data_IF_428319484266
#
_entry.id   IF_428319484266
#
_cell.length_a   1.000
_cell.length_b   1.000
_cell.length_c   1.000
_cell.angle_alpha   90.00
_cell.angle_beta   90.00
_cell.angle_gamma   90.00
#
_symmetry.space_group_name_H-M   'P 1'
#
loop_
_entity.id
_entity.type
_entity.pdbx_description
1 polymer ?
#
# COMPACT_ATOMS: atom_id res chain seq x y z
N UNK A 1 22.57 0.08 23.12
CA UNK A 1 22.45 0.69 21.50
C UNK A 1 23.51 0.39 20.71
N UNK A 2 22.47 -0.34 19.79
CA UNK A 2 23.30 -1.40 18.74
C UNK A 2 24.29 0.00 17.64
N UNK A 3 25.99 0.16 17.68
CA UNK A 3 26.56 1.47 17.54
C UNK A 3 26.54 2.28 16.16
N UNK A 4 25.51 1.92 15.38
CA UNK A 4 25.49 2.62 14.01
C UNK A 4 25.35 3.71 14.60
N UNK A 5 24.92 4.72 13.07
CA UNK A 5 24.61 6.54 13.20
C UNK A 5 23.00 6.56 12.59
N UNK A 6 22.43 6.95 13.02
CA UNK A 6 20.86 7.50 12.08
C UNK A 6 21.18 7.07 11.07
N UNK A 7 21.81 7.51 10.05
CA UNK A 7 21.94 7.69 8.62
C UNK A 7 21.84 6.11 8.44
N UNK A 8 23.53 5.39 9.31
CA UNK A 8 23.28 3.78 9.00
C UNK A 8 22.19 3.26 9.56
N UNK A 9 21.25 3.40 10.72
CA UNK A 9 20.13 2.64 10.74
C UNK A 9 18.99 2.85 10.01
N UNK A 10 19.00 4.02 9.06
CA UNK A 10 17.98 4.31 7.82
C UNK A 10 18.12 3.91 6.77
N UNK A 11 19.36 3.21 6.64
CA UNK A 11 19.98 2.57 5.08
C UNK A 11 19.69 1.40 5.61
N UNK A 12 19.88 0.30 6.54
CA UNK A 12 19.67 -0.89 6.94
C UNK A 12 18.12 -0.98 7.39
N UNK A 13 17.30 -0.31 7.37
CA UNK A 13 15.78 0.26 7.59
C UNK A 13 15.09 -0.17 6.24
N UNK A 14 16.03 0.67 5.15
CA UNK A 14 15.10 0.95 3.64
C UNK A 14 15.44 -0.54 2.84
N UNK A 15 16.95 -0.96 3.24
CA UNK A 15 17.61 -2.26 2.86
C UNK A 15 16.38 -3.53 3.20
N UNK A 16 16.39 -3.66 4.59
CA UNK A 16 15.32 -4.58 5.35
C UNK A 16 14.09 -4.72 4.53
N UNK A 17 13.33 -3.22 4.18
CA UNK A 17 12.00 -3.26 3.56
C UNK A 17 11.99 -3.20 2.21
N UNK A 18 13.20 -3.38 1.76
CA UNK A 18 12.93 -3.71 0.19
C UNK A 18 13.23 -4.70 0.11
N UNK A 19 13.83 -5.58 0.62
CA UNK A 19 13.95 -7.26 0.48
C UNK A 19 12.33 -7.68 1.27
N UNK A 20 11.87 -7.31 2.13
CA UNK A 20 10.68 -7.69 2.49
C UNK A 20 9.19 -7.99 1.38
N UNK A 21 9.86 -6.35 0.69
CA UNK A 21 8.49 -5.78 -0.32
C UNK A 21 9.00 -6.84 -1.58
N UNK A 22 9.90 -7.03 -1.66
CA UNK A 22 10.03 -8.03 -2.91
C UNK A 22 9.99 -9.42 -2.75
N UNK A 23 10.12 -9.71 -1.36
CA UNK A 23 9.60 -11.05 -1.09
C UNK A 23 8.02 -11.28 -0.90
N UNK A 24 7.54 -10.48 -0.35
CA UNK A 24 6.03 -10.65 0.04
C UNK A 24 5.44 -10.21 -1.45
N UNK A 25 5.98 -9.55 -2.41
CA UNK A 25 5.27 -8.95 -3.57
C UNK A 25 5.87 -10.47 -4.43
N UNK A 26 6.73 -11.20 -4.58
CA UNK A 26 7.15 -12.47 -5.10
C UNK A 26 6.02 -13.36 -5.24
N UNK A 27 5.78 -13.60 -3.57
CA UNK A 27 5.13 -15.00 -2.95
C UNK A 27 3.33 -14.06 -3.58
N UNK A 28 2.95 -13.19 -3.53
CA UNK A 28 1.53 -12.74 -3.77
C UNK A 28 1.55 -12.52 -5.97
N UNK A 29 2.34 -11.98 -6.62
CA UNK A 29 2.39 -12.00 -7.67
C UNK A 29 2.17 -13.78 -8.21
N UNK A 30 3.38 -14.64 -7.47
CA UNK A 30 3.25 -16.05 -7.79
C UNK A 30 2.20 -17.03 -7.86
N UNK A 31 1.11 -16.33 -6.66
CA UNK A 31 0.29 -17.06 -6.31
C UNK A 31 -0.84 -16.39 -7.31
N UNK A 32 -1.01 -15.18 -7.82
CA UNK A 32 -1.98 -14.38 -8.64
C UNK A 32 -1.64 -14.93 -10.12
N UNK A 33 -0.34 -14.82 -10.92
CA UNK A 33 -0.50 -15.35 -11.92
C UNK A 33 0.09 -16.95 -12.28
N UNK A 34 0.34 -17.89 -11.07
CA UNK A 34 0.60 -19.13 -11.38
C UNK A 34 1.72 -19.51 -11.75
N UNK A 35 2.68 -18.84 -11.95
CA UNK A 35 4.01 -18.47 -12.61
C UNK A 35 5.31 -17.78 -11.10
N UNK A 36 6.14 -18.47 -11.63
CA UNK A 36 7.31 -18.24 -10.49
C UNK A 36 8.00 -17.08 -11.28
N UNK A 37 7.83 -17.01 -12.44
CA UNK A 37 9.25 -16.33 -13.28
C UNK A 37 8.38 -14.81 -13.30
N UNK A 38 7.23 -15.13 -13.92
CA UNK A 38 5.88 -13.93 -14.00
C UNK A 38 6.04 -12.87 -12.55
N UNK A 39 5.84 -13.34 -11.39
CA UNK A 39 5.59 -13.01 -10.04
C UNK A 39 7.29 -12.21 -9.58
N UNK A 40 8.01 -13.27 -10.20
CA UNK A 40 9.57 -12.35 -10.01
C UNK A 40 9.55 -10.97 -10.58
N UNK A 41 9.37 -10.99 -12.03
CA UNK A 41 9.45 -9.74 -12.79
C UNK A 41 8.33 -8.90 -12.35
N UNK A 42 7.01 -8.97 -11.50
CA UNK A 42 6.11 -8.42 -11.37
C UNK A 42 6.44 -7.40 -10.25
N UNK A 43 7.43 -8.55 -9.29
CA UNK A 43 7.84 -8.42 -7.89
C UNK A 43 9.21 -7.33 -8.16
N UNK A 44 9.94 -7.29 -9.04
CA UNK A 44 10.94 -6.84 -9.28
C UNK A 44 10.45 -5.21 -9.70
N UNK A 45 9.43 -5.38 -10.97
CA UNK A 45 8.65 -4.44 -11.24
C UNK A 45 7.95 -3.19 -10.24
N UNK A 46 7.23 -3.65 -9.12
CA UNK A 46 7.04 -3.03 -8.14
C UNK A 46 7.57 -2.68 -7.22
N UNK A 47 8.58 -3.07 -6.69
CA UNK A 47 9.78 -3.40 -5.98
C UNK A 47 10.66 -1.85 -6.18
N UNK A 48 11.25 -1.67 -7.43
CA UNK A 48 12.03 -0.98 -8.41
C UNK A 48 10.85 0.02 -8.82
N UNK A 49 9.77 0.33 -8.49
CA UNK A 49 8.93 1.39 -8.64
C UNK A 49 9.86 2.65 -8.43
N UNK A 50 9.91 3.98 -9.31
CA UNK A 50 10.18 5.11 -9.53
C UNK A 50 9.26 5.85 -8.10
N UNK A 51 8.26 5.86 -8.08
CA UNK A 51 7.25 6.46 -7.29
C UNK A 51 7.79 5.80 -5.74
N UNK A 52 7.80 4.57 -5.37
CA UNK A 52 8.38 4.27 -4.69
C UNK A 52 9.32 4.78 -3.53
N UNK A 53 10.52 4.23 -4.39
CA UNK A 53 11.82 5.14 -4.28
C UNK A 53 11.53 6.48 -3.89
N UNK A 54 11.02 7.15 -4.58
CA UNK A 54 11.03 8.56 -4.50
C UNK A 54 10.75 8.97 -2.78
N UNK A 55 9.41 8.32 -2.52
CA UNK A 55 8.83 7.77 -1.45
C UNK A 55 9.49 7.98 -0.11
N UNK A 56 10.40 6.99 -0.31
CA UNK A 56 10.70 6.12 0.82
C UNK A 56 12.45 6.92 1.06
N UNK A 57 13.02 7.79 0.31
CA UNK A 57 14.85 7.96 -0.08
C UNK A 57 14.54 9.14 -0.44
N UNK A 58 13.85 10.05 -1.34
CA UNK A 58 13.45 11.89 -1.29
C UNK A 58 13.05 12.34 -0.56
N UNK A 59 11.68 11.79 -0.36
CA UNK A 59 10.79 12.30 0.73
C UNK A 59 10.89 11.95 2.43
N UNK A 60 11.67 11.05 2.79
CA UNK A 60 11.53 9.93 3.60
C UNK A 60 10.03 9.75 4.38
N UNK A 61 9.37 9.61 3.46
CA UNK A 61 7.66 9.23 4.28
C UNK A 61 8.15 7.61 4.44
N UNK A 62 8.56 7.19 5.59
CA UNK A 62 8.84 5.94 6.41
C UNK A 62 7.48 5.32 6.24
N UNK A 63 6.14 5.70 6.56
CA UNK A 63 5.51 5.23 6.98
C UNK A 63 4.40 4.64 5.58
N UNK A 64 4.18 5.43 4.65
CA UNK A 64 3.54 5.58 3.24
C UNK A 64 5.02 4.27 2.49
N UNK A 65 6.16 4.44 2.69
CA UNK A 65 6.92 3.58 2.18
C UNK A 65 6.84 2.15 2.51
N UNK A 66 6.74 2.02 3.75
CA UNK A 66 6.52 0.66 4.72
C UNK A 66 5.40 0.14 4.41
N UNK A 67 4.14 1.19 3.68
CA UNK A 67 2.25 0.68 3.38
C UNK A 67 2.99 -0.38 1.98
N UNK A 68 3.48 0.33 1.29
CA UNK A 68 3.37 -0.27 0.09
C UNK A 68 4.33 -2.09 -0.15
N UNK A 69 4.91 -2.23 1.44
CA UNK A 69 5.10 -3.44 1.68
C UNK A 69 3.79 -4.54 1.84
N UNK A 70 2.61 -4.22 2.27
CA UNK A 70 1.46 -4.73 2.36
C UNK A 70 0.82 -5.15 1.68
N UNK A 71 0.12 -4.08 0.60
CA UNK A 71 -0.61 -3.72 -0.58
C UNK A 71 -0.65 -4.87 -1.33
N UNK A 72 0.82 -5.73 -1.62
CA UNK A 72 0.06 -6.97 -2.56
C UNK A 72 -0.11 -7.92 -2.02
N UNK A 73 -0.34 -7.79 -0.53
CA UNK A 73 -0.97 -9.17 0.60
C UNK A 73 -2.75 -8.97 0.00
N UNK A 74 -2.95 -7.68 0.48
CA UNK A 74 -4.56 -7.15 0.14
C UNK A 74 -5.39 -7.54 -1.51
N UNK A 75 -4.25 -7.09 -2.01
CA UNK A 75 -4.63 -7.34 -3.84
C UNK A 75 -4.71 -9.47 -3.66
N UNK A 76 -3.56 -9.81 -3.11
CA UNK A 76 -3.82 -11.42 -3.23
C UNK A 76 -5.12 -12.10 -2.36
N UNK A 77 -5.02 -11.13 -1.03
CA UNK A 77 -6.47 -11.98 -0.42
C UNK A 77 -7.40 -11.86 -0.95
N UNK A 78 -8.04 -10.21 -1.82
CA UNK A 78 -8.80 -10.19 -2.27
C UNK A 78 -9.39 -10.99 -3.58
N UNK A 79 -7.86 -11.45 -4.34
CA UNK A 79 -7.80 -12.11 -5.41
C UNK A 79 -8.47 -13.86 -5.16
N UNK A 80 -7.67 -14.28 -3.75
CA UNK A 80 -7.92 -15.61 -3.46
C UNK A 80 -9.91 -15.49 -2.90
N UNK A 81 -10.38 -14.67 -1.97
CA UNK A 81 -11.68 -14.40 -2.03
C UNK A 81 -12.23 -14.82 -3.62
N UNK A 82 -12.53 -14.24 -4.25
CA UNK A 82 -13.20 -14.03 -5.29
C UNK A 82 -13.04 -14.72 -6.66
N UNK A 83 -11.66 -15.04 -6.71
CA UNK A 83 -11.34 -16.26 -8.19
C UNK A 83 -10.84 -17.83 -7.69
N UNK A 84 -10.74 -18.00 -6.40
CA UNK A 84 -10.62 -19.14 -5.67
C UNK A 84 -12.08 -19.89 -5.39
N UNK A 85 -11.90 -21.05 -5.58
CA UNK A 85 -13.26 -22.03 -5.61
C UNK A 85 -13.33 -22.25 -4.12
N UNK A 86 -14.36 -22.46 -3.61
CA UNK A 86 -14.24 -22.63 -1.87
C UNK A 86 -13.92 -23.76 -1.55
N UNK A 87 -13.86 -24.79 -2.36
CA UNK A 87 -13.16 -26.42 -2.07
C UNK A 87 -11.55 -25.76 -1.77
N UNK A 88 -10.95 -24.96 -2.42
CA UNK A 88 -9.31 -24.84 -2.71
C UNK A 88 -8.45 -24.77 -1.46
N UNK A 89 -7.85 -24.81 -1.17
CA UNK A 89 -6.83 -25.07 0.39
C UNK A 89 -6.58 -23.27 0.29
N UNK A 90 -6.15 -22.74 -0.72
CA UNK A 90 -6.18 -21.94 -1.10
C UNK A 90 -7.21 -20.64 -0.18
N UNK A 91 -8.59 -20.71 -0.74
CA UNK A 91 -9.24 -20.21 -0.67
C UNK A 91 -9.28 -20.01 1.03
N UNK A 92 -9.05 -21.24 1.96
CA UNK A 92 -9.14 -20.83 3.34
C UNK A 92 -8.38 -20.24 3.68
N UNK A 93 -7.18 -20.11 3.35
CA UNK A 93 -6.04 -19.12 3.56
C UNK A 93 -6.61 -17.41 3.39
N UNK A 94 -7.32 -17.48 2.63
CA UNK A 94 -7.55 -15.68 2.22
C UNK A 94 -7.89 -14.74 3.92
N UNK A 95 -8.29 -15.28 4.58
CA UNK A 95 -8.58 -14.12 5.50
C UNK A 95 -7.22 -14.13 6.36
N UNK A 96 -6.80 -15.12 6.18
CA UNK A 96 -5.24 -14.38 7.06
C UNK A 96 -4.67 -13.24 6.20
N UNK A 97 -4.41 -13.97 4.89
CA UNK A 97 -3.53 -12.63 4.12
C UNK A 97 -4.07 -11.54 3.63
N UNK A 98 -5.71 -11.27 3.74
CA UNK A 98 -6.53 -10.06 4.01
C UNK A 98 -6.13 -9.23 5.38
N UNK A 99 -6.10 -9.93 5.89
CA UNK A 99 -6.30 -9.53 7.24
C UNK A 99 -4.58 -9.27 7.80
N UNK A 100 -3.69 -10.22 7.34
CA UNK A 100 -1.90 -9.82 7.52
C UNK A 100 -2.17 -8.67 6.73
N UNK A 101 -2.52 -7.89 5.72
CA UNK A 101 -2.39 -6.95 4.51
C UNK A 101 -2.59 -5.63 5.69
N UNK A 102 -3.94 -5.74 5.47
CA UNK A 102 -4.73 -4.73 6.61
C UNK A 102 -3.85 -4.59 7.79
N UNK A 103 -3.75 -5.44 8.76
CA UNK A 103 -3.33 -5.18 9.22
C UNK A 103 -1.75 -4.04 9.41
N UNK A 104 -1.11 -5.05 8.70
CA UNK A 104 0.30 -3.94 7.97
C UNK A 104 -0.34 -2.83 7.89
N UNK A 105 -0.97 -2.23 6.92
CA UNK A 105 -1.51 -1.42 6.34
C UNK A 105 -2.03 0.05 7.47
N UNK A 106 -2.83 -0.53 8.72
CA UNK A 106 -3.61 0.42 9.91
C UNK A 106 -2.03 1.16 10.17
N UNK A 107 -1.02 -0.11 10.94
CA UNK A 107 0.08 0.14 11.64
C UNK A 107 1.21 1.11 10.87
N UNK A 108 1.39 1.10 9.37
CA UNK A 108 2.42 1.84 8.75
C UNK A 108 1.89 3.28 8.39
N UNK A 109 0.46 3.20 7.66
CA UNK A 109 -0.09 4.55 7.02
C UNK A 109 -1.51 4.63 7.03
N UNK A 110 -1.76 5.10 8.01
CA UNK A 110 -3.55 5.25 8.16
C UNK A 110 -4.54 5.47 6.83
N UNK A 111 -4.34 6.61 5.95
CA UNK A 111 -4.35 7.32 4.49
C UNK A 111 -4.74 6.14 3.85
N UNK A 112 -2.78 5.20 3.85
CA UNK A 112 -3.26 4.17 2.30
C UNK A 112 -3.77 3.33 2.92
N UNK A 113 -4.09 3.03 4.36
CA UNK A 113 -5.41 1.98 4.75
C UNK A 113 -6.92 2.37 4.30
N UNK A 114 -7.15 3.42 4.22
CA UNK A 114 -8.33 4.05 4.38
C UNK A 114 -8.71 3.92 2.49
N UNK A 115 -7.49 4.85 1.90
CA UNK A 115 -7.93 4.75 0.09
C UNK A 115 -7.88 2.95 -0.32
N UNK A 116 -6.86 2.19 0.28
CA UNK A 116 -7.53 0.74 0.20
C UNK A 116 -8.41 -0.10 0.44
N UNK A 117 -8.98 0.28 1.75
CA UNK A 117 -10.63 -0.09 2.09
C UNK A 117 -11.38 0.52 1.43
N UNK A 118 -11.57 1.87 0.90
CA UNK A 118 -12.17 2.67 -0.27
C UNK A 118 -12.29 1.50 -1.64
N UNK A 119 -11.11 1.22 -1.88
CA UNK A 119 -10.85 0.60 -3.32
C UNK A 119 -11.66 -1.02 -2.88
N UNK A 120 -11.46 -1.31 -1.69
CA UNK A 120 -11.74 -2.78 -1.62
C UNK A 120 -13.53 -3.03 -1.60
N UNK A 121 -14.17 -1.50 -0.97
CA UNK A 121 -15.28 -1.36 -0.96
C UNK A 121 -16.08 -1.61 -2.17
N UNK A 122 -15.55 -0.58 -3.27
CA UNK A 122 -15.91 -0.70 -4.37
C UNK A 122 -15.62 -1.73 -4.86
N UNK A 123 -14.97 -2.31 -5.11
CA UNK A 123 -14.94 -3.88 -5.40
C UNK A 123 -15.65 -5.04 -5.02
N UNK A 124 -15.53 -4.97 -3.44
CA UNK A 124 -16.85 -5.66 -3.25
C UNK A 124 -18.32 -5.74 -3.82
N UNK A 125 -18.73 -3.60 -4.16
CA UNK A 125 -19.85 -3.58 -4.57
C UNK A 125 -20.13 -4.21 -6.43
N UNK A 126 -19.01 -4.06 -6.89
CA UNK A 126 -19.07 -4.34 -7.98
C UNK A 126 -19.05 -5.93 -8.16
N UNK A 127 -18.67 -6.72 -7.23
CA UNK A 127 -19.12 -8.09 -7.03
C UNK A 127 -19.66 -8.67 -6.27
N UNK A 128 -21.13 -7.69 -6.08
CA UNK A 128 -21.75 -7.91 -4.99
C UNK A 128 -22.40 -8.89 -4.46
N UNK A 129 -23.22 -9.65 -5.67
CA UNK A 129 -23.46 -11.15 -5.62
C UNK A 129 -22.74 -12.67 -4.99
N UNK A 130 -21.43 -12.10 -5.31
CA UNK A 130 -20.27 -13.02 -4.77
C UNK A 130 -20.05 -12.66 -3.75
N UNK A 131 -20.13 -11.56 -2.75
CA UNK A 131 -19.93 -10.96 -1.55
C UNK A 131 -20.43 -12.19 -0.43
N UNK A 132 -21.75 -11.58 -1.07
CA UNK A 132 -23.55 -12.40 -0.31
C UNK A 132 -23.36 -13.86 -0.67
N UNK A 133 -22.75 -14.61 -0.87
CA UNK A 133 -22.12 -15.96 -0.29
C UNK A 133 -21.72 -16.09 0.49
N UNK A 134 -21.83 -16.89 1.89
CA UNK A 134 -21.53 -16.72 3.19
C UNK A 134 -20.36 -17.35 3.45
N UNK A 135 -19.85 -18.29 2.57
CA UNK A 135 -18.53 -18.53 2.55
C UNK A 135 -17.21 -17.08 2.55
N UNK A 136 -17.74 -16.67 0.97
CA UNK A 136 -16.78 -15.48 1.20
C UNK A 136 -16.98 -14.47 1.72
N UNK A 137 -17.91 -13.96 2.59
CA UNK A 137 -18.71 -12.99 3.32
C UNK A 137 -17.61 -13.28 4.59
N UNK A 138 -17.97 -14.77 4.86
CA UNK A 138 -17.35 -15.32 6.31
C UNK A 138 -15.46 -14.76 6.05
N UNK A 139 -14.79 -14.99 4.62
CA UNK A 139 -13.45 -14.47 4.43
C UNK A 139 -13.27 -13.56 4.57
N UNK A 140 -13.81 -12.56 4.04
CA UNK A 140 -13.81 -10.94 3.90
C UNK A 140 -13.85 -10.65 5.65
N UNK A 141 -15.20 -10.86 6.61
CA UNK A 141 -15.39 -10.53 7.54
C UNK A 141 -14.57 -10.82 8.88
N UNK A 142 -13.83 -12.73 8.70
CA UNK A 142 -12.95 -13.22 9.24
C UNK A 142 -11.57 -12.00 8.90
N UNK A 143 -10.93 -11.88 8.05
CA UNK A 143 -10.10 -10.78 7.64
C UNK A 143 -10.11 -9.86 8.11
N UNK A 144 -11.10 -8.73 8.10
CA UNK A 144 -11.25 -7.56 9.27
C UNK A 144 -10.85 -7.93 10.41
N UNK A 145 -11.61 -8.45 11.11
CA UNK A 145 -11.77 -8.70 12.60
C UNK A 145 -10.39 -9.27 12.93
N UNK A 146 -9.60 -10.07 11.86
CA UNK A 146 -8.25 -10.39 12.08
C UNK A 146 -7.20 -9.05 11.92
N UNK A 147 -7.27 -8.11 11.00
CA UNK A 147 -6.67 -6.99 11.34
C UNK A 147 -7.00 -6.67 12.04
N UNK A 148 -7.75 -6.02 13.06
CA UNK A 148 -8.24 -5.45 14.19
C UNK A 148 -7.72 -5.84 14.74
N UNK A 149 -7.81 -7.27 15.37
CA UNK A 149 -7.45 -7.89 16.31
C UNK A 149 -6.00 -7.73 16.84
N UNK A 150 -5.23 -7.75 15.27
CA UNK A 150 -4.00 -7.46 15.24
C UNK A 150 -3.14 -6.40 15.35
N UNK A 151 -4.42 -4.97 15.07
CA UNK A 151 -4.04 -3.57 15.42
C UNK A 151 -4.53 -3.36 16.55
N UNK A 152 -5.13 -4.04 17.17
CA UNK A 152 -5.29 -3.21 18.54
C UNK A 152 -4.06 -2.56 19.56
N UNK A 153 -3.38 -3.17 19.41
CA UNK A 153 -2.24 -2.24 20.59
C UNK A 153 -1.76 -1.09 20.13
N UNK A 154 -2.13 -0.70 18.64
CA UNK A 154 -1.95 0.26 18.03
C UNK A 154 -2.80 1.13 17.51
N UNK A 155 -3.87 0.60 17.69
CA UNK A 155 -5.41 1.09 17.83
C UNK A 155 -6.05 1.62 18.48
N UNK A 156 -5.80 1.15 19.94
CA UNK A 156 -6.84 1.73 21.30
C UNK A 156 -5.38 2.70 21.54
N UNK A 157 -4.38 2.73 22.10
CA UNK A 157 -3.71 4.28 22.01
C UNK A 157 -3.76 5.25 21.31
N UNK A 158 -3.71 5.03 20.23
CA UNK A 158 -3.76 6.05 19.18
C UNK A 158 -5.32 6.90 18.67
N UNK A 159 -6.08 5.82 19.19
CA UNK A 159 -7.58 6.78 19.49
C UNK A 159 -7.91 7.33 20.60
N UNK A 160 -7.38 6.78 22.09
CA UNK A 160 -6.98 7.30 23.22
C UNK A 160 -7.07 8.86 22.80
N UNK A 161 -5.24 8.89 22.57
CA UNK A 161 -4.35 10.07 22.13
C UNK A 161 -5.11 11.05 21.13
N UNK A 162 -6.00 10.86 20.22
CA UNK A 162 -6.72 11.17 18.86
C UNK A 162 -7.91 12.39 19.53
N UNK A 163 -8.18 11.40 20.79
CA UNK A 163 -9.91 12.26 21.39
C UNK A 163 -9.22 12.48 22.65
N UNK A 164 -8.14 12.62 23.25
CA UNK A 164 -7.48 13.42 24.46
C UNK A 164 -7.00 14.75 24.36
N UNK A 165 -5.97 14.79 23.50
CA UNK A 165 -5.11 15.44 22.92
C UNK A 165 -5.70 16.12 21.59
N UNK A 166 -5.20 17.60 21.49
CA UNK A 166 -5.22 18.36 20.63
C UNK A 166 -4.24 18.08 19.84
N UNK A 167 -4.37 17.28 18.04
CA UNK A 167 -3.45 16.47 17.62
C UNK A 167 -3.85 17.71 16.04
N UNK A 168 -2.54 18.20 15.85
CA UNK A 168 -1.86 18.89 14.78
C UNK A 168 -2.86 18.01 13.40
N UNK A 169 -3.23 17.39 13.20
CA UNK A 169 -4.27 16.86 11.58
C UNK A 169 -5.76 17.46 12.01
N UNK A 170 -5.86 17.53 13.12
CA UNK A 170 -7.23 18.38 13.53
C UNK A 170 -7.27 19.93 12.63
N UNK A 171 -5.80 20.49 12.56
CA UNK A 171 -5.98 21.48 12.15
C UNK A 171 -5.40 21.75 11.26
N UNK A 172 -4.65 20.50 10.43
CA UNK A 172 -4.16 20.28 9.09
C UNK A 172 -5.22 21.01 7.97
N UNK A 173 -4.50 21.44 7.34
CA UNK A 173 -4.81 22.08 6.22
C UNK A 173 -5.24 23.70 5.56
N UNK A 174 -4.56 24.76 5.64
CA UNK A 174 -4.43 25.62 5.02
C UNK A 174 -4.45 25.72 3.16
N UNK A 175 -3.37 24.38 2.80
CA UNK A 175 -4.06 24.32 1.49
C UNK A 175 -4.88 23.84 1.07
N UNK A 176 -5.83 24.44 -0.19
CA UNK A 176 -7.01 23.86 -0.85
C UNK A 176 -6.25 22.54 -1.96
N UNK A 177 -7.55 22.34 -2.06
CA UNK A 177 -6.85 20.89 -3.07
C UNK A 177 -7.07 20.86 -4.52
N UNK A 178 -7.00 22.27 -4.81
CA UNK A 178 -6.61 23.26 -6.29
C UNK A 178 -4.73 23.60 -6.22
N UNK A 179 -4.55 24.08 -4.65
CA UNK A 179 -3.01 24.18 -4.55
C UNK A 179 -2.51 22.48 -4.74
N UNK A 180 -2.79 21.58 -5.21
CA UNK A 180 -2.16 20.30 -5.03
C UNK A 180 -2.67 19.34 -5.90
N UNK A 181 -3.73 19.55 -7.12
CA UNK A 181 -4.47 19.16 -8.15
C UNK A 181 -3.24 19.14 -9.13
N UNK A 182 -3.32 17.83 -9.62
CA UNK A 182 -2.75 17.68 -10.82
C UNK A 182 -3.49 17.55 -12.43
N UNK A 183 -2.94 18.53 -13.35
CA UNK A 183 -3.90 18.75 -14.56
C UNK A 183 -3.44 17.45 -15.40
N UNK A 184 -4.60 17.23 -15.76
CA UNK A 184 -4.60 15.77 -17.40
C UNK A 184 -3.75 16.00 -17.92
N UNK A 185 -2.85 16.62 -18.49
CA UNK A 185 -1.36 17.18 -18.97
C UNK A 185 -0.51 16.57 -18.37
N UNK A 186 -0.11 17.15 -17.14
CA UNK A 186 0.39 16.29 -16.24
C UNK A 186 0.43 14.71 -15.86
N UNK A 187 -0.79 14.31 -15.90
CA UNK A 187 -1.34 12.70 -15.69
C UNK A 187 -0.22 11.90 -17.09
N UNK A 188 -0.80 12.83 -17.71
CA UNK A 188 -0.45 12.05 -19.14
C UNK A 188 1.48 11.83 -19.35
N UNK A 189 2.04 13.02 -19.02
CA UNK A 189 3.44 13.06 -19.28
C UNK A 189 4.02 12.13 -18.44
N UNK A 190 3.33 11.52 -17.29
CA UNK A 190 3.76 10.91 -16.20
C UNK A 190 3.59 9.47 -16.54
N UNK A 191 3.14 8.85 -16.91
CA UNK A 191 2.77 7.64 -18.00
C UNK A 191 4.13 7.71 -19.06
N UNK A 192 4.68 8.56 -19.33
CA UNK A 192 5.54 8.73 -21.16
C UNK A 192 7.01 9.27 -20.09
N UNK A 193 7.15 10.08 -19.24
CA UNK A 193 8.53 10.54 -17.95
C UNK A 193 8.39 10.39 -17.17
N UNK A 194 9.07 9.45 -16.35
CA UNK A 194 9.41 9.93 -15.02
C UNK A 194 10.40 10.73 -14.50
N UNK A 195 9.87 12.02 -14.30
CA UNK A 195 11.18 12.78 -14.47
C UNK A 195 11.19 13.07 -12.39
N UNK A 196 12.13 12.90 -11.57
CA UNK A 196 12.37 13.23 -10.29
C UNK A 196 12.71 15.08 -10.71
N UNK A 197 12.16 15.71 -9.75
CA UNK A 197 12.28 16.88 -9.18
C UNK A 197 13.66 17.24 -9.13
N UNK A 198 14.08 18.32 -9.58
CA UNK A 198 15.58 18.98 -9.24
C UNK A 198 16.12 19.53 -8.10
N UNK A 199 14.78 20.34 -7.33
CA UNK A 199 14.32 20.61 -6.34
C UNK A 199 13.02 20.51 -5.85
N UNK A 200 12.67 20.57 -4.05
CA UNK A 200 11.34 20.64 -3.58
C UNK A 200 10.31 21.80 -3.66
N UNK A 201 11.42 23.17 -4.03
CA UNK A 201 10.64 24.54 -3.99
C UNK A 201 10.43 24.84 -5.69
N UNK A 202 9.94 23.92 -6.22
CA UNK A 202 9.28 23.55 -7.33
C UNK A 202 8.30 25.37 -7.34
N UNK A 203 8.74 25.79 -8.79
CA UNK A 203 6.87 27.01 -8.90
C UNK A 203 5.72 26.04 -9.49
N UNK A 204 4.86 26.63 -9.36
CA UNK A 204 3.61 26.38 -9.72
C UNK A 204 3.95 25.49 -11.46
N UNK A 205 3.78 24.34 -11.26
CA UNK A 205 3.96 23.73 -12.44
C UNK A 205 5.19 22.66 -12.73
N UNK A 206 5.53 22.52 -11.30
CA UNK A 206 6.75 21.47 -11.04
C UNK A 206 5.61 20.09 -11.13
N UNK A 207 6.35 19.33 -11.20
CA UNK A 207 5.37 17.99 -10.68
C UNK A 207 6.32 17.91 -8.89
N UNK A 208 5.81 17.88 -8.04
CA UNK A 208 5.91 17.83 -6.86
C UNK A 208 5.96 16.03 -6.51
N UNK A 209 5.21 15.28 -6.97
CA UNK A 209 5.09 13.76 -6.91
C UNK A 209 5.41 13.40 -8.35
N UNK A 210 6.21 12.67 -8.76
CA UNK A 210 6.41 11.55 -9.81
C UNK A 210 5.33 10.50 -9.46
N UNK A 211 4.48 10.56 -10.38
CA UNK A 211 3.24 9.52 -10.31
C UNK A 211 3.32 8.61 -11.04
N UNK A 212 4.24 8.38 -12.25
CA UNK A 212 5.17 7.79 -12.97
C UNK A 212 5.20 6.21 -12.72
N UNK A 213 4.45 5.29 -13.50
CA UNK A 213 5.22 3.96 -12.76
C UNK A 213 6.39 3.44 -14.23
N UNK A 214 6.45 4.44 -14.69
CA UNK A 214 7.12 4.54 -15.85
C UNK A 214 7.28 3.82 -17.31
N UNK A 215 7.63 3.84 -18.21
CA UNK A 215 7.01 3.68 -19.99
C UNK A 215 7.05 2.08 -19.74
N UNK A 216 8.33 1.41 -19.38
CA UNK A 216 8.31 -0.31 -19.20
C UNK A 216 6.86 -0.85 -17.89
N UNK A 217 6.13 -0.24 -17.43
CA UNK A 217 5.18 -1.16 -17.34
C UNK A 217 3.88 -0.59 -17.59
N UNK A 218 4.06 0.21 -18.65
CA UNK A 218 2.73 0.49 -19.64
C UNK A 218 2.72 0.07 -20.38
N UNK A 219 3.57 -0.87 -21.29
CA UNK A 219 3.95 -1.47 -22.47
C UNK A 219 3.98 -2.78 -21.97
#
# INVERSE_FOLDING_TARGET
>A
MAGFTMTESYAFYCIGLNIATAAIAWYCFSGIFKDRIIGLVCSALYTLSIFRFFKLVMVGAVGEGSAYTFLPLVVYGIYLVFEKDVEDREFHKSWIILGLGYAGLIQTHVLTCEITALFTVLFCLIYIRRVFAWQRFRQLASGAFFALGLSLWYLVPFVDYYLTQDVRIRHASARTIQDRGTIFAQILQQFWFSRIPESMEGKAGDLLNPIGVGLFLVI
#
